data_IF_949041970678
#
_entry.id   IF_949041970678
#
_cell.length_a   1.000
_cell.length_b   1.000
_cell.length_c   1.000
_cell.angle_alpha   90.00
_cell.angle_beta   90.00
_cell.angle_gamma   90.00
#
_symmetry.space_group_name_H-M   'P 1'
#
loop_
_entity.id
_entity.type
_entity.pdbx_description
1 polymer ?
#
# COMPACT_ATOMS: atom_id res chain seq x y z
N UNK A 1 -3.69 -44.61 32.17
CA UNK A 1 -3.45 -45.49 30.99
C UNK A 1 -2.90 -45.21 30.44
N UNK A 2 -2.81 -46.10 29.60
CA UNK A 2 -1.36 -46.27 28.35
C UNK A 2 -1.88 -44.68 27.38
N UNK A 3 -3.40 -45.04 26.97
CA UNK A 3 -4.21 -44.26 26.08
C UNK A 3 -4.28 -42.63 26.40
N UNK A 4 -4.21 -42.36 27.60
CA UNK A 4 -3.85 -40.99 28.47
C UNK A 4 -2.16 -40.29 27.69
N UNK A 5 -1.25 -40.96 28.24
CA UNK A 5 -0.04 -40.97 27.88
C UNK A 5 -0.10 -40.46 25.84
N UNK A 6 -0.71 -41.39 25.19
CA UNK A 6 -0.66 -41.40 23.91
C UNK A 6 -1.41 -39.76 23.71
N UNK A 7 -2.55 -39.84 24.48
CA UNK A 7 -3.40 -38.53 23.99
C UNK A 7 -2.86 -36.75 24.11
N UNK A 8 -1.45 -37.40 25.62
CA UNK A 8 -0.82 -35.77 25.77
C UNK A 8 0.38 -35.62 24.85
N UNK A 9 0.73 -36.49 24.17
CA UNK A 9 1.99 -36.48 23.27
C UNK A 9 1.17 -35.72 21.97
N UNK A 10 -0.04 -36.33 21.54
CA UNK A 10 -0.40 -36.20 20.19
C UNK A 10 -1.06 -34.39 20.52
N UNK A 11 -1.80 -34.51 21.23
CA UNK A 11 -1.89 -33.08 21.92
C UNK A 11 -1.03 -31.97 21.91
N UNK A 12 0.18 -32.04 22.35
CA UNK A 12 1.27 -31.18 22.25
C UNK A 12 2.11 -31.22 21.05
N UNK A 13 2.07 -32.21 20.44
CA UNK A 13 2.50 -32.03 18.86
C UNK A 13 1.52 -30.97 18.05
N UNK A 14 0.05 -31.22 18.28
CA UNK A 14 -0.99 -30.55 17.32
C UNK A 14 -0.61 -28.93 17.83
N UNK A 15 -0.42 -28.91 19.50
CA UNK A 15 -0.11 -27.18 19.70
C UNK A 15 0.99 -26.65 19.17
N UNK A 16 2.14 -27.51 18.88
CA UNK A 16 2.92 -27.04 18.40
C UNK A 16 3.06 -26.68 16.36
N UNK A 17 2.23 -27.64 16.06
CA UNK A 17 2.25 -27.89 14.62
C UNK A 17 1.42 -26.86 14.26
N UNK A 18 -0.03 -26.75 14.16
CA UNK A 18 -0.58 -25.86 14.15
C UNK A 18 -0.28 -24.34 13.73
N UNK A 19 0.26 -23.90 15.19
CA UNK A 19 0.87 -21.89 14.56
C UNK A 19 1.49 -21.71 14.30
N UNK A 20 2.46 -23.69 13.38
CA UNK A 20 3.64 -23.55 12.27
C UNK A 20 3.03 -23.79 11.17
N UNK A 21 2.29 -24.37 10.93
CA UNK A 21 1.60 -24.48 9.43
C UNK A 21 0.45 -22.78 9.08
N UNK A 22 0.34 -22.05 10.22
CA UNK A 22 -0.45 -21.14 9.66
C UNK A 22 0.58 -19.96 9.74
N UNK A 23 1.76 -19.85 10.05
CA UNK A 23 2.74 -19.17 10.31
C UNK A 23 3.49 -18.82 8.83
N UNK A 24 4.12 -20.59 8.36
CA UNK A 24 4.10 -21.19 6.58
C UNK A 24 3.14 -20.37 5.55
N UNK A 25 2.19 -21.10 5.60
CA UNK A 25 1.21 -21.00 4.60
C UNK A 25 0.72 -19.89 4.33
N UNK A 26 0.22 -18.78 5.59
CA UNK A 26 -0.45 -17.72 5.77
C UNK A 26 0.48 -16.47 5.61
N UNK A 27 1.10 -16.85 6.82
CA UNK A 27 1.93 -15.16 7.53
C UNK A 27 3.30 -15.08 6.23
N UNK A 28 4.38 -15.81 6.59
CA UNK A 28 5.28 -15.72 5.54
C UNK A 28 4.70 -15.65 3.86
N UNK A 29 3.84 -16.63 3.16
CA UNK A 29 3.59 -16.79 2.02
C UNK A 29 2.53 -15.43 1.69
N UNK A 30 1.91 -15.10 2.73
CA UNK A 30 1.50 -13.71 2.52
C UNK A 30 2.39 -12.45 1.84
N UNK A 31 3.24 -12.33 2.93
CA UNK A 31 4.61 -11.48 2.93
C UNK A 31 5.35 -11.35 1.71
N UNK A 32 5.48 -12.85 1.41
CA UNK A 32 6.47 -13.02 -0.14
C UNK A 32 5.72 -12.14 -0.96
N UNK A 33 4.75 -13.02 -1.39
CA UNK A 33 3.65 -12.72 -2.29
C UNK A 33 3.30 -11.86 -2.75
N UNK A 34 2.98 -10.50 -1.40
CA UNK A 34 2.46 -9.36 -1.75
C UNK A 34 2.85 -8.36 -2.41
N UNK A 35 4.39 -8.68 -2.35
CA UNK A 35 4.88 -7.28 -2.85
C UNK A 35 4.99 -7.64 -4.72
N UNK A 36 5.36 -8.85 -5.00
CA UNK A 36 5.01 -9.48 -6.17
C UNK A 36 3.45 -9.19 -7.17
N UNK A 37 2.37 -9.53 -6.15
CA UNK A 37 1.02 -8.66 -6.39
C UNK A 37 0.58 -7.64 -6.40
N UNK A 38 1.08 -6.76 -5.78
CA UNK A 38 1.21 -5.76 -5.86
C UNK A 38 1.93 -4.99 -6.94
N UNK A 39 2.83 -5.41 -6.69
CA UNK A 39 4.11 -5.13 -8.29
C UNK A 39 3.15 -5.15 -9.74
N UNK A 40 2.28 -6.38 -9.75
CA UNK A 40 1.65 -7.10 -11.24
C UNK A 40 0.61 -5.65 -11.29
N UNK A 41 -0.27 -5.91 -10.26
CA UNK A 41 -1.56 -5.11 -9.95
C UNK A 41 -1.42 -3.45 -10.60
N UNK A 42 -0.60 -2.75 -9.49
CA UNK A 42 0.36 -1.56 -10.12
C UNK A 42 1.03 -1.12 -11.42
N UNK A 43 1.75 -2.02 -12.17
CA UNK A 43 1.76 -1.88 -13.53
C UNK A 43 0.99 -2.14 -14.35
N UNK A 44 -0.06 -2.83 -14.45
CA UNK A 44 -1.19 -2.55 -15.10
C UNK A 44 -1.68 -1.07 -15.64
N UNK A 45 -1.13 -0.84 -16.77
CA UNK A 45 -1.43 0.27 -17.37
C UNK A 45 -2.32 1.10 -17.37
N UNK A 46 -3.49 0.66 -17.14
CA UNK A 46 -4.67 0.94 -17.36
C UNK A 46 -5.27 1.31 -15.71
N UNK A 47 -4.50 0.30 -14.79
CA UNK A 47 -4.81 1.42 -13.44
C UNK A 47 -3.49 2.52 -13.01
N UNK A 48 -2.48 2.29 -13.59
CA UNK A 48 -1.50 3.42 -12.86
C UNK A 48 -2.20 4.77 -13.75
N UNK A 49 -2.47 5.08 -14.57
CA UNK A 49 -2.97 5.94 -14.77
C UNK A 49 -4.48 6.91 -14.17
N UNK A 50 -4.98 5.80 -13.74
CA UNK A 50 -5.70 6.76 -12.73
C UNK A 50 -5.33 6.85 -11.29
N UNK A 51 -4.80 5.56 -10.68
CA UNK A 51 -3.41 6.06 -9.67
C UNK A 51 -2.93 6.94 -9.58
N UNK A 52 -1.99 7.34 -10.58
CA UNK A 52 -1.03 8.49 -10.85
C UNK A 52 -2.47 10.26 -11.06
N UNK A 53 -3.15 9.66 -10.98
CA UNK A 53 -4.39 10.70 -11.32
C UNK A 53 -4.12 11.83 -10.16
N UNK A 54 -3.33 13.40 -10.18
CA UNK A 54 -3.31 14.30 -8.83
C UNK A 54 -4.97 14.54 -8.42
N UNK A 55 -5.08 14.47 -7.11
CA UNK A 55 -6.78 14.96 -6.64
C UNK A 55 -7.08 16.92 -7.21
N UNK A 56 -8.33 16.46 -7.66
CA UNK A 56 -9.25 18.15 -8.10
C UNK A 56 -8.74 18.87 -7.19
N UNK A 57 -8.72 18.94 -6.45
CA UNK A 57 -8.34 19.59 -4.95
C UNK A 57 -7.13 20.29 -5.28
N UNK A 58 -6.11 19.48 -5.32
CA UNK A 58 -4.40 19.60 -5.70
C UNK A 58 -4.21 20.72 -7.41
N UNK A 59 -5.01 20.40 -7.52
CA UNK A 59 -4.92 20.54 -9.23
C UNK A 59 -5.12 21.94 -9.50
N UNK A 60 -6.48 22.43 -8.27
CA UNK A 60 -7.18 23.94 -8.24
C UNK A 60 -6.40 24.50 -7.71
N UNK A 61 -5.67 24.23 -6.48
CA UNK A 61 -4.82 25.19 -5.73
C UNK A 61 -3.62 24.90 -6.47
N UNK A 62 -2.71 24.50 -7.45
CA UNK A 62 -2.05 25.06 -8.21
C UNK A 62 -2.63 25.68 -9.06
N UNK A 63 -3.61 25.85 -10.15
CA UNK A 63 -3.82 26.95 -10.98
C UNK A 63 -4.21 28.33 -10.25
N UNK A 64 -4.79 28.24 -9.15
CA UNK A 64 -5.26 29.53 -8.14
C UNK A 64 -3.79 29.92 -7.94
N UNK A 65 -2.74 28.74 -7.57
CA UNK A 65 -1.27 29.64 -7.25
C UNK A 65 -0.87 30.34 -8.66
N UNK A 66 -1.15 29.79 -9.54
CA UNK A 66 -0.36 30.25 -10.83
C UNK A 66 -0.79 31.54 -11.47
N UNK A 67 -2.38 31.57 -11.27
CA UNK A 67 -2.75 33.10 -11.55
C UNK A 67 -2.38 34.28 -10.47
N UNK A 68 -2.24 33.79 -9.28
CA UNK A 68 -2.03 35.14 -8.40
C UNK A 68 -0.46 35.46 -8.58
N UNK A 69 0.75 34.35 -9.17
CA UNK A 69 2.03 34.96 -9.83
C UNK A 69 1.86 35.11 -10.96
N UNK A 70 1.18 34.84 -11.84
CA UNK A 70 0.79 35.76 -13.22
C UNK A 70 0.60 37.26 -12.92
N UNK A 71 -0.35 37.27 -11.60
CA UNK A 71 -0.76 39.01 -11.02
C UNK A 71 -0.25 39.57 -10.74
N UNK A 72 0.94 39.16 -10.07
CA UNK A 72 1.91 39.69 -9.62
C UNK A 72 3.33 40.20 -10.43
N UNK A 73 3.44 39.11 -11.23
CA UNK A 73 4.52 39.76 -12.28
C UNK A 73 3.95 40.48 -12.88
N UNK A 74 2.67 40.87 -13.29
CA UNK A 74 2.29 41.71 -13.99
C UNK A 74 2.02 43.45 -13.47
N UNK A 75 2.07 43.00 -11.72
CA UNK A 75 1.69 44.45 -11.09
C UNK A 75 3.14 44.67 -11.17
N UNK A 76 4.16 43.83 -10.69
CA UNK A 76 5.22 44.40 -10.89
C UNK A 76 6.00 44.62 -12.14
N UNK A 77 5.89 44.50 -13.07
CA UNK A 77 6.14 45.10 -14.29
C UNK A 77 5.38 46.46 -14.98
N UNK A 78 4.14 46.54 -14.18
CA UNK A 78 3.62 47.99 -14.10
C UNK A 78 4.13 48.89 -13.48
N UNK A 79 4.58 48.79 -12.43
CA UNK A 79 5.49 49.30 -10.98
C UNK A 79 7.06 49.66 -12.14
N UNK A 80 7.09 49.02 -12.57
CA UNK A 80 8.51 49.24 -13.34
C UNK A 80 8.61 50.32 -14.55
N UNK A 81 7.41 50.61 -15.06
CA UNK A 81 7.09 51.58 -16.27
C UNK A 81 6.55 52.80 -15.42
#
# INVERSE_FOLDING_TARGET
TLIQSYFNIVKRTIVDMVPKAVMLNLVSYAKEELQRELLQELYKAEVLDELLKESDYTQQRRKECKKMIEALQRADEVNLL
#
